data_IF_476874682748
#
_entry.id   IF_476874682748
#
_cell.length_a   1.000
_cell.length_b   1.000
_cell.length_c   1.000
_cell.angle_alpha   90.00
_cell.angle_beta   90.00
_cell.angle_gamma   90.00
#
_symmetry.space_group_name_H-M   'P 1'
#
loop_
_entity.id
_entity.type
_entity.pdbx_description
1 polymer ?
#
# COMPACT_ATOMS: atom_id res chain seq x y z
N UNK A 1 -2.14 -15.83 8.88
CA UNK A 1 -2.28 -13.95 8.61
C UNK A 1 -3.33 -13.94 7.55
N UNK A 2 -3.35 -14.27 6.44
CA UNK A 2 -4.34 -14.46 5.48
C UNK A 2 -6.22 -14.42 5.96
N UNK A 3 -6.58 -15.16 6.84
CA UNK A 3 -7.73 -15.29 7.83
C UNK A 3 -7.90 -13.86 8.06
N UNK A 4 -6.99 -13.42 9.57
CA UNK A 4 -7.13 -12.43 9.57
C UNK A 4 -6.74 -10.52 9.11
N UNK A 5 -6.47 -10.95 8.15
CA UNK A 5 -6.43 -9.71 7.09
C UNK A 5 -7.98 -9.57 6.50
N UNK A 6 -8.13 -10.65 6.11
CA UNK A 6 -9.80 -11.09 5.22
C UNK A 6 -10.76 -10.34 6.65
N UNK A 7 -10.38 -10.90 7.44
CA UNK A 7 -11.44 -9.70 8.96
C UNK A 7 -11.21 -8.30 8.97
N UNK A 8 -9.62 -7.93 8.62
CA UNK A 8 -9.35 -6.89 9.06
C UNK A 8 -10.01 -6.06 7.75
N UNK A 9 -9.77 -6.52 6.46
CA UNK A 9 -10.31 -5.59 5.16
C UNK A 9 -11.88 -5.43 5.61
N UNK A 10 -12.51 -6.80 5.92
CA UNK A 10 -14.06 -6.69 5.59
C UNK A 10 -14.23 -5.38 6.98
N UNK A 11 -13.76 -5.82 8.52
CA UNK A 11 -13.95 -4.89 9.28
C UNK A 11 -14.30 -3.43 8.45
N UNK A 12 -13.12 -2.71 8.29
CA UNK A 12 -13.18 -1.55 7.91
C UNK A 12 -14.10 -1.16 6.80
N UNK A 13 -14.19 -2.09 5.61
CA UNK A 13 -15.06 -1.90 4.33
C UNK A 13 -16.84 -1.76 5.22
N UNK A 14 -17.05 -2.35 6.63
CA UNK A 14 -17.87 -2.12 7.02
C UNK A 14 -18.16 -0.70 7.76
N UNK A 15 -17.40 -0.58 8.09
CA UNK A 15 -17.35 0.28 9.04
C UNK A 15 -17.78 1.77 8.07
N UNK A 16 -16.77 2.01 6.96
CA UNK A 16 -17.06 3.16 6.01
C UNK A 16 -18.05 3.12 5.96
N UNK A 17 -18.98 2.05 5.42
CA UNK A 17 -20.63 1.99 4.92
C UNK A 17 -21.53 2.18 5.70
N UNK A 18 -20.94 2.18 6.96
CA UNK A 18 -21.97 2.66 8.21
C UNK A 18 -21.87 4.29 8.53
N UNK A 19 -20.75 4.13 8.15
CA UNK A 19 -20.53 5.62 8.89
C UNK A 19 -19.92 7.13 8.00
N UNK A 20 -20.03 6.82 6.52
CA UNK A 20 -19.74 7.59 5.73
C UNK A 20 -20.65 7.61 4.59
N UNK A 21 -21.85 8.93 4.76
CA UNK A 21 -22.45 9.13 3.30
C UNK A 21 -21.98 9.61 1.86
N UNK A 22 -21.92 8.64 1.15
CA UNK A 22 -21.79 8.41 0.12
C UNK A 22 -20.56 8.08 -0.59
N UNK A 23 -20.29 7.39 0.76
CA UNK A 23 -18.59 6.26 0.21
C UNK A 23 -18.93 5.02 -0.47
N UNK A 24 -18.65 5.02 -1.62
CA UNK A 24 -18.97 3.52 -2.08
C UNK A 24 -18.07 2.62 -2.34
N UNK A 25 -17.47 1.72 -0.98
CA UNK A 25 -16.31 1.42 -0.62
C UNK A 25 -16.13 -0.11 -1.12
N UNK A 26 -15.31 -0.37 -1.97
CA UNK A 26 -14.83 -1.59 -2.85
C UNK A 26 -13.71 -2.33 -2.25
N UNK A 27 -13.86 -3.09 -1.86
CA UNK A 27 -12.63 -4.25 -1.57
C UNK A 27 -12.22 -4.79 -2.87
N UNK A 28 -10.55 -4.82 -3.78
CA UNK A 28 -10.43 -5.41 -4.33
C UNK A 28 -9.38 -6.36 -3.85
N UNK A 29 -9.17 -7.88 -4.33
CA UNK A 29 -8.08 -9.07 -4.01
C UNK A 29 -7.49 -9.12 -5.27
N UNK A 30 -6.16 -9.48 -5.00
CA UNK A 30 -5.19 -10.55 -6.44
C UNK A 30 -4.86 -9.35 -7.20
N UNK A 31 -2.84 -9.32 -7.34
CA UNK A 31 -2.19 -9.88 -7.98
C UNK A 31 -0.97 -10.57 -8.01
N UNK A 32 -1.16 -11.18 -8.69
CA UNK A 32 0.42 -12.11 -9.08
C UNK A 32 1.15 -11.49 -9.56
N UNK A 33 1.83 -10.83 -9.13
CA UNK A 33 3.14 -10.40 -10.18
C UNK A 33 4.60 -11.12 -9.84
N UNK A 34 5.10 -11.75 -11.21
CA UNK A 34 6.18 -12.55 -11.32
C UNK A 34 7.40 -11.67 -10.57
N UNK A 35 8.31 -11.79 -9.67
CA UNK A 35 9.34 -11.35 -9.01
C UNK A 35 10.06 -10.97 -10.10
N UNK A 36 10.53 -9.83 -10.71
CA UNK A 36 11.31 -9.10 -11.45
C UNK A 36 13.07 -9.72 -11.41
N UNK A 37 13.61 -9.90 -12.23
CA UNK A 37 15.22 -9.64 -12.43
C UNK A 37 16.32 -9.00 -12.12
N UNK A 38 17.20 -9.30 -10.93
CA UNK A 38 18.25 -9.11 -10.16
C UNK A 38 18.44 -7.17 -10.59
N UNK A 39 18.32 -6.60 -9.12
CA UNK A 39 19.05 -5.14 -8.76
C UNK A 39 20.14 -4.67 -8.71
N UNK A 40 20.85 -6.07 -8.35
CA UNK A 40 22.62 -5.56 -8.10
C UNK A 40 23.08 -4.69 -9.18
N UNK A 41 22.58 -4.95 -10.22
CA UNK A 41 23.34 -4.14 -11.79
C UNK A 41 22.76 -2.34 -11.50
N UNK A 42 21.84 -2.07 -11.22
CA UNK A 42 21.50 -0.42 -10.99
C UNK A 42 21.45 -0.35 -9.83
N UNK A 43 21.88 -0.64 -8.77
CA UNK A 43 22.51 0.07 -7.39
C UNK A 43 23.98 0.36 -7.71
N UNK A 44 24.79 -0.72 -8.66
CA UNK A 44 26.04 -0.21 -8.84
C UNK A 44 26.00 0.27 -9.84
N UNK A 45 24.84 0.73 -10.76
CA UNK A 45 25.33 2.01 -11.50
C UNK A 45 24.22 3.23 -11.41
N UNK A 46 23.74 3.32 -9.86
CA UNK A 46 22.98 4.49 -9.50
C UNK A 46 21.80 5.00 -10.31
N UNK A 47 21.19 3.88 -11.19
CA UNK A 47 20.07 3.62 -11.86
C UNK A 47 18.85 3.80 -11.00
N UNK A 48 17.68 3.87 -11.63
CA UNK A 48 16.76 3.12 -10.93
C UNK A 48 16.40 2.09 -11.25
N UNK A 49 16.10 0.81 -9.78
CA UNK A 49 16.42 -0.25 -9.95
C UNK A 49 14.63 -0.72 -10.66
N UNK A 50 13.69 0.09 -10.53
CA UNK A 50 12.36 -0.15 -10.79
C UNK A 50 11.90 -1.47 -9.31
N UNK A 51 11.15 -2.48 -9.62
CA UNK A 51 10.85 -3.69 -8.70
C UNK A 51 11.92 -4.43 -8.87
N UNK A 52 12.85 -4.64 -8.86
CA UNK A 52 14.05 -5.61 -9.49
C UNK A 52 14.88 -6.28 -8.25
N UNK A 53 14.56 -5.51 -7.40
CA UNK A 53 15.75 -5.80 -5.86
C UNK A 53 15.72 -7.41 -5.61
N UNK A 54 16.92 -8.43 -5.96
CA UNK A 54 17.26 -9.41 -5.76
C UNK A 54 16.13 -10.19 -4.52
N UNK A 55 16.95 -9.44 -2.94
CA UNK A 55 16.79 -8.97 -1.82
C UNK A 55 15.04 -8.95 -1.68
N UNK A 56 14.14 -8.82 -2.51
CA UNK A 56 12.81 -8.12 -2.39
C UNK A 56 12.10 -9.06 -2.73
N UNK A 57 10.81 -9.00 -2.10
CA UNK A 57 9.69 -9.73 -2.50
C UNK A 57 8.67 -8.37 -3.17
N UNK A 58 8.05 -8.05 -3.96
CA UNK A 58 7.12 -6.65 -4.17
C UNK A 58 6.06 -8.05 -4.57
N UNK A 59 4.90 -6.90 -3.82
CA UNK A 59 4.02 -7.61 -3.57
C UNK A 59 2.87 -6.14 -4.10
N UNK A 60 2.56 -5.93 -5.21
CA UNK A 60 1.44 -4.82 -5.92
C UNK A 60 0.01 -4.97 -4.99
N UNK A 61 -0.60 -3.89 -4.75
CA UNK A 61 -1.15 -3.40 -4.26
C UNK A 61 -2.30 -3.19 -5.54
N UNK A 62 -3.46 -4.62 -5.75
CA UNK A 62 -4.14 -3.85 -6.77
C UNK A 62 -5.69 -3.64 -6.38
N UNK A 63 -6.49 -2.61 -7.58
CA UNK A 63 -5.66 -2.75 -8.50
C UNK A 63 -4.72 -1.13 -8.44
N UNK A 64 -4.29 -0.78 -9.72
CA UNK A 64 -3.99 1.07 -9.68
C UNK A 64 -4.84 1.26 -9.14
N UNK A 65 -4.95 2.69 -8.61
CA UNK A 65 -5.75 3.79 -8.25
C UNK A 65 -5.44 5.47 -9.06
N UNK A 66 -6.48 6.18 -9.01
CA UNK A 66 -6.29 7.40 -9.49
C UNK A 66 -7.01 8.20 -7.83
N UNK A 67 -6.14 8.98 -7.52
CA UNK A 67 -6.66 10.00 -6.56
C UNK A 67 -6.72 11.00 -7.41
N UNK A 68 -8.39 11.54 -8.19
CA UNK A 68 -9.14 12.64 -8.92
C UNK A 68 -9.38 13.75 -7.99
N UNK A 69 -8.99 13.73 -6.50
CA UNK A 69 -9.76 14.59 -5.77
C UNK A 69 -9.06 15.21 -4.24
N UNK A 70 -9.04 15.86 -3.71
CA UNK A 70 -8.28 16.02 -2.32
C UNK A 70 -9.18 15.21 -1.63
N UNK A 71 -10.43 14.76 -1.29
CA UNK A 71 -10.94 13.95 -0.59
C UNK A 71 -10.57 12.28 -1.22
N UNK A 72 -10.33 12.14 -2.36
CA UNK A 72 -9.84 10.46 -2.94
C UNK A 72 -8.93 9.72 -2.18
N UNK A 73 -9.25 8.69 -1.60
CA UNK A 73 -8.15 8.06 -1.08
C UNK A 73 -8.18 6.72 -1.25
N UNK A 74 -7.08 6.04 -0.82
CA UNK A 74 -7.00 4.50 -1.08
C UNK A 74 -6.99 4.07 0.55
N UNK A 75 -7.69 2.77 1.17
CA UNK A 75 -7.08 2.22 2.35
C UNK A 75 -6.61 1.13 2.17
N UNK A 76 -5.49 0.94 2.47
CA UNK A 76 -4.54 0.01 2.61
C UNK A 76 -4.27 -1.06 3.70
N UNK A 77 -4.75 -2.08 3.20
CA UNK A 77 -4.82 -3.00 4.49
C UNK A 77 -3.70 -4.45 4.07
N UNK A 78 -2.85 -4.68 4.99
CA UNK A 78 -1.73 -5.68 5.04
C UNK A 78 -1.29 -6.46 6.05
N UNK A 79 -0.02 -6.78 5.90
CA UNK A 79 0.79 -7.73 6.60
C UNK A 79 2.10 -6.87 6.67
N UNK A 80 2.30 -6.26 8.31
CA UNK A 80 3.75 -5.84 8.51
C UNK A 80 4.35 -7.44 8.24
N UNK A 81 5.21 -7.57 6.90
CA UNK A 81 6.25 -8.95 7.09
C UNK A 81 7.37 -8.79 7.99
N UNK A 82 7.99 -7.77 8.51
CA UNK A 82 8.81 -7.60 9.14
C UNK A 82 8.60 -7.39 10.88
N UNK A 83 7.55 -7.13 10.97
CA UNK A 83 7.11 -7.63 12.12
C UNK A 83 6.40 -8.96 12.63
N UNK A 84 5.86 -9.77 11.32
CA UNK A 84 5.18 -10.90 10.94
C UNK A 84 7.01 -12.05 11.03
N UNK A 85 7.97 -11.87 10.84
CA UNK A 85 9.15 -12.11 10.79
C UNK A 85 9.22 -13.16 9.34
N UNK A 86 8.14 -12.64 8.83
CA UNK A 86 8.66 -12.85 7.25
C UNK A 86 9.55 -12.00 6.74
N UNK A 87 10.37 -11.10 6.86
CA UNK A 87 11.26 -10.06 6.17
C UNK A 87 11.99 -9.35 7.57
N UNK A 88 12.72 -9.04 7.04
CA UNK A 88 14.06 -7.94 8.01
C UNK A 88 12.98 -6.94 7.71
N UNK A 89 12.66 -6.32 6.87
CA UNK A 89 11.59 -4.71 6.63
C UNK A 89 11.35 -5.23 5.75
N UNK A 90 10.02 -3.81 6.19
CA UNK A 90 8.70 -3.82 5.26
C UNK A 90 8.47 -2.46 4.85
N UNK A 91 7.85 -2.39 3.68
CA UNK A 91 7.33 -1.11 3.38
C UNK A 91 6.26 -1.01 2.62
N UNK A 92 5.57 0.16 2.41
CA UNK A 92 4.77 0.72 1.33
C UNK A 92 4.89 1.87 0.74
N UNK A 93 4.95 1.39 -0.51
CA UNK A 93 5.70 2.71 -1.93
C UNK A 93 4.48 2.78 -2.36
N UNK A 94 4.16 4.22 -2.77
CA UNK A 94 3.39 4.39 -4.25
C UNK A 94 4.35 4.94 -5.13
N UNK A 95 4.14 4.94 -6.23
CA UNK A 95 4.75 5.12 -7.94
C UNK A 95 3.83 5.80 -8.66
N UNK A 96 4.38 6.86 -9.11
CA UNK A 96 3.57 7.30 -10.29
C UNK A 96 3.85 6.38 -11.63
N UNK A 97 3.54 5.79 -12.31
CA UNK A 97 3.43 4.90 -13.06
C UNK A 97 4.23 4.65 -14.31
N UNK A 98 3.61 6.11 -15.18
CA UNK A 98 3.68 6.72 -16.49
C UNK A 98 5.42 6.79 -16.47
N UNK A 99 6.01 7.79 -15.53
CA UNK A 99 7.44 8.29 -14.97
C UNK A 99 8.16 6.98 -14.51
N UNK A 100 7.52 5.80 -13.31
CA UNK A 100 8.03 5.05 -13.17
C UNK A 100 8.58 5.56 -11.57
N UNK A 101 8.24 6.18 -11.07
CA UNK A 101 8.60 6.97 -10.14
C UNK A 101 8.07 6.80 -8.66
N UNK A 102 8.77 6.54 -7.78
CA UNK A 102 8.61 6.86 -5.97
C UNK A 102 8.29 8.11 -5.87
N UNK A 103 7.43 8.07 -5.17
CA UNK A 103 6.56 9.69 -4.93
C UNK A 103 6.85 9.56 -3.15
N UNK A 104 5.94 8.07 -2.72
CA UNK A 104 6.12 8.76 -0.94
C UNK A 104 6.11 6.65 -0.73
N UNK A 105 6.59 7.14 0.78
CA UNK A 105 6.87 5.48 1.23
C UNK A 105 6.76 5.55 2.79
N UNK A 106 5.93 4.57 3.24
CA UNK A 106 5.71 4.02 4.66
C UNK A 106 6.36 3.37 5.02
N UNK A 107 7.12 3.54 6.11
CA UNK A 107 8.24 2.39 6.60
C UNK A 107 7.21 1.53 7.49
N UNK A 108 8.08 0.15 7.87
CA UNK A 108 7.53 -0.71 8.71
C UNK A 108 7.43 -0.18 10.31
N UNK A 109 8.03 1.32 10.54
CA UNK A 109 7.90 1.94 11.70
C UNK A 109 6.62 2.51 11.92
N UNK A 110 6.20 3.29 10.93
CA UNK A 110 5.24 4.16 10.34
C UNK A 110 3.67 2.79 10.12
N UNK A 111 4.17 2.17 9.58
CA UNK A 111 2.77 0.88 9.51
C UNK A 111 2.52 0.24 10.99
N UNK A 112 3.39 0.06 11.66
CA UNK A 112 3.48 -0.05 12.91
C UNK A 112 2.40 0.87 14.20
N UNK A 113 2.26 1.77 13.67
CA UNK A 113 1.32 2.72 14.40
C UNK A 113 0.45 2.74 14.31
N UNK A 114 -0.44 2.01 13.58
CA UNK A 114 -1.95 1.56 12.83
C UNK A 114 -2.13 0.44 13.55
N UNK A 115 -1.39 -0.04 14.87
CA UNK A 115 -1.73 -0.92 15.65
C UNK A 115 -3.17 -0.99 16.90
N UNK A 116 -3.21 -0.04 17.02
CA UNK A 116 -4.53 0.81 17.82
C UNK A 116 -5.58 0.52 16.87
N UNK A 117 -5.29 0.57 15.46
CA UNK A 117 -7.04 0.80 14.49
C UNK A 117 -7.34 -0.47 14.40
N UNK A 118 -5.87 -1.41 13.94
CA UNK A 118 -6.10 -2.75 13.81
C UNK A 118 -6.70 -3.19 15.14
N UNK A 119 -6.46 -3.34 16.72
CA UNK A 119 -7.16 -3.84 17.45
C UNK A 119 -8.44 -3.27 17.66
N UNK A 120 -9.12 -1.81 17.70
CA UNK A 120 -10.30 -1.49 17.81
C UNK A 120 -10.98 -1.84 16.80
N UNK A 121 -10.70 -2.60 15.48
CA UNK A 121 -11.31 -3.12 13.95
C UNK A 121 -11.62 -4.89 14.08
N UNK A 122 -10.69 -5.15 15.01
CA UNK A 122 -10.91 -6.95 14.84
C UNK A 122 -10.99 -7.28 16.27
N UNK A 123 -11.05 -6.42 17.28
CA UNK A 123 -11.20 -6.20 19.04
C UNK A 123 -9.76 -7.09 19.56
N UNK A 124 -8.61 -7.44 18.48
CA UNK A 124 -7.75 -7.63 19.14
C UNK A 124 -6.77 -7.81 18.56
N UNK A 125 -5.56 -7.52 19.16
CA UNK A 125 -3.97 -6.95 18.86
C UNK A 125 -3.30 -7.86 18.14
N UNK A 126 -3.46 -7.32 16.77
CA UNK A 126 -2.41 -7.96 15.74
C UNK A 126 -1.35 -7.24 14.83
N UNK A 127 -0.50 -7.28 16.00
CA UNK A 127 0.90 -6.18 15.87
C UNK A 127 1.74 -6.60 13.67
N UNK A 128 1.09 -7.39 13.48
CA UNK A 128 1.53 -8.46 12.09
C UNK A 128 0.64 -7.33 10.82
N UNK A 129 -0.28 -7.13 11.06
CA UNK A 129 -1.38 -6.43 10.34
C UNK A 129 -1.17 -4.84 10.65
N UNK A 130 -1.66 -4.28 9.45
CA UNK A 130 -1.39 -2.95 9.09
C UNK A 130 -2.53 -2.29 8.67
N UNK A 131 -3.38 -0.98 8.54
CA UNK A 131 -4.30 0.08 7.91
C UNK A 131 -3.35 1.54 7.65
N UNK A 132 -3.22 1.52 6.29
CA UNK A 132 -2.37 3.10 5.62
C UNK A 132 -3.79 3.26 5.00
N UNK A 133 -3.29 4.51 4.52
CA UNK A 133 -3.84 5.39 3.68
C UNK A 133 -3.26 6.35 2.71
N UNK A 134 -3.16 6.27 1.75
CA UNK A 134 -2.92 7.14 0.88
C UNK A 134 -4.21 7.97 0.37
N UNK A 135 -3.48 9.17 0.57
CA UNK A 135 -4.77 10.51 0.10
C UNK A 135 -3.88 11.57 -0.56
N UNK A 136 -4.34 12.63 -1.43
CA UNK A 136 -3.71 13.75 -1.71
C UNK A 136 -3.71 14.98 -0.91
N UNK A 137 -4.90 14.34 0.55
CA UNK A 137 -5.33 15.33 1.64
C UNK A 137 -4.60 14.22 2.62
N UNK A 138 -4.18 14.33 3.42
CA UNK A 138 -4.29 13.67 4.99
C UNK A 138 -5.24 13.95 5.61
N UNK A 139 -4.98 15.35 6.33
CA UNK A 139 -5.76 16.24 6.93
C UNK A 139 -7.37 15.79 6.60
N UNK A 140 -7.53 16.54 5.23
CA UNK A 140 -8.89 16.02 4.38
C UNK A 140 -9.59 14.66 4.76
N UNK A 141 -8.62 13.01 4.58
CA UNK A 141 -9.26 12.22 4.66
C UNK A 141 -9.05 12.16 6.12
N UNK A 142 -8.41 12.91 7.11
CA UNK A 142 -8.36 12.49 8.46
C UNK A 142 -10.03 12.60 9.18
N UNK A 143 -10.27 13.58 8.68
CA UNK A 143 -11.50 14.47 8.88
C UNK A 143 -12.86 13.98 8.15
N UNK A 144 -12.83 13.01 7.33
CA UNK A 144 -13.97 12.23 6.87
C UNK A 144 -13.99 10.77 6.78
N UNK A 145 -12.77 10.00 7.34
CA UNK A 145 -12.92 8.98 7.59
C UNK A 145 -13.20 8.65 9.63
N UNK A 146 -14.14 7.60 9.35
CA UNK A 146 -14.84 7.57 10.65
C UNK A 146 -13.66 6.77 11.79
N UNK A 147 -13.70 6.51 13.02
CA UNK A 147 -12.78 6.26 13.75
C UNK A 147 -13.12 4.74 14.20
N UNK A 148 -11.97 4.16 13.93
CA UNK A 148 -10.90 4.34 13.85
C UNK A 148 -9.73 4.37 13.13
N UNK A 149 -10.00 4.57 11.92
CA UNK A 149 -9.74 4.66 10.68
C UNK A 149 -8.72 5.74 10.58
N UNK A 150 -9.74 6.79 11.18
CA UNK A 150 -9.04 8.60 11.27
C UNK A 150 -7.94 8.57 11.70
N UNK A 151 -7.05 7.90 12.59
CA UNK A 151 -5.81 7.41 13.12
C UNK A 151 -4.77 6.40 12.46
N UNK A 152 -5.13 6.22 11.18
CA UNK A 152 -4.42 5.31 10.21
C UNK A 152 -3.39 6.16 9.79
N UNK A 153 -1.67 5.69 9.73
CA UNK A 153 -1.24 6.02 8.65
C UNK A 153 -1.13 6.69 7.73
N UNK A 154 -1.11 8.04 7.34
CA UNK A 154 -1.65 8.43 6.10
C UNK A 154 -0.73 9.01 5.38
N UNK A 155 0.33 8.08 3.86
CA UNK A 155 0.73 9.03 3.04
C UNK A 155 -0.10 10.14 2.19
N UNK A 156 0.36 10.86 2.23
CA UNK A 156 -0.20 12.52 1.20
C UNK A 156 0.76 12.40 -0.33
N UNK A 157 0.17 11.99 -1.17
CA UNK A 157 0.66 12.07 -2.77
C UNK A 157 0.88 13.33 -3.31
N UNK A 158 2.07 14.21 -3.42
CA UNK A 158 1.98 15.88 -3.95
C UNK A 158 1.57 15.92 -5.27
N UNK A 159 0.79 16.60 -5.60
CA UNK A 159 0.14 17.25 -7.13
C UNK A 159 0.93 18.48 -7.35
N UNK A 160 2.22 18.69 -6.84
CA UNK A 160 3.00 19.89 -7.40
C UNK A 160 4.26 19.33 -6.63
N UNK A 161 5.28 20.60 -7.44
CA UNK A 161 6.72 19.84 -7.28
C UNK A 161 7.62 18.91 -7.41
N UNK A 162 9.07 18.32 -7.53
CA UNK A 162 9.26 17.22 -7.39
C UNK A 162 9.47 16.59 -6.17
N UNK A 163 9.40 15.11 -5.72
CA UNK A 163 8.68 14.12 -6.66
C UNK A 163 7.32 14.80 -6.30
N UNK A 164 6.38 14.80 -7.27
CA UNK A 164 4.85 14.54 -7.47
C UNK A 164 4.13 14.07 -8.36
N UNK A 165 2.48 13.63 -8.36
CA UNK A 165 2.29 12.88 -9.72
C UNK A 165 0.66 13.99 -9.66
N UNK A 166 0.06 14.17 -11.12
CA UNK A 166 -0.86 14.90 -11.53
C UNK A 166 -2.14 14.20 -10.72
N UNK A 167 -3.66 14.97 -10.64
CA UNK A 167 -4.49 14.17 -10.32
C UNK A 167 -5.27 13.19 -11.17
N UNK A 168 -4.83 13.11 -12.59
CA UNK A 168 -5.68 12.27 -13.22
C UNK A 168 -4.76 11.55 -13.52
N UNK A 169 -3.17 11.21 -13.02
CA UNK A 169 -2.05 10.60 -12.98
C UNK A 169 -2.67 9.24 -12.00
N UNK A 170 -1.85 7.74 -13.40
CA UNK A 170 -2.59 6.50 -12.54
C UNK A 170 -1.64 6.34 -11.47
N UNK A 171 -1.58 6.01 -10.26
CA UNK A 171 -0.79 4.94 -9.23
C UNK A 171 -0.49 4.13 -9.34
N UNK A 172 0.55 3.24 -9.07
CA UNK A 172 0.80 1.95 -8.05
C UNK A 172 1.34 1.68 -6.66
N UNK A 173 0.60 1.15 -6.18
CA UNK A 173 1.43 1.15 -4.38
C UNK A 173 1.94 -0.39 -4.49
N UNK A 174 2.64 -0.87 -4.01
CA UNK A 174 3.78 -1.80 -3.30
C UNK A 174 3.71 -1.65 -2.42
N UNK A 175 3.95 -3.23 -1.58
CA UNK A 175 4.72 -3.60 -0.52
C UNK A 175 5.86 -4.06 -1.10
N UNK A 176 6.96 -3.51 -0.40
CA UNK A 176 8.63 -4.47 -0.56
C UNK A 176 8.64 -5.01 1.09
N UNK A 177 9.19 -6.26 0.41
CA UNK A 177 9.34 -6.94 1.73
C UNK A 177 11.19 -7.26 1.68
N UNK A 178 11.80 -7.42 2.18
CA UNK A 178 13.24 -7.60 2.53
C UNK A 178 13.83 -8.27 3.28
N UNK A 179 14.55 -9.49 2.68
CA UNK A 179 14.80 -10.85 3.63
C UNK A 179 16.47 -10.03 4.38
N UNK A 180 17.54 -9.72 3.65
CA UNK A 180 18.83 -9.28 3.87
C UNK A 180 19.78 -8.63 2.80
N UNK A 181 19.36 -7.38 2.62
CA UNK A 181 20.45 -6.50 1.67
C UNK A 181 21.85 -7.27 1.36
N UNK A 182 22.40 -8.20 2.45
CA UNK A 182 23.72 -8.77 1.87
C UNK A 182 23.28 -10.43 1.01
N UNK A 183 22.20 -10.86 1.56
CA UNK A 183 22.45 -12.54 1.00
C UNK A 183 22.19 -12.28 -0.62
N UNK A 184 21.65 -11.26 -1.07
CA UNK A 184 20.92 -11.64 -2.07
C UNK A 184 19.34 -12.57 -2.44
N UNK A 185 18.89 -12.83 -1.81
CA UNK A 185 18.01 -13.41 -1.89
C UNK A 185 16.73 -13.15 -0.79
N UNK A 186 15.57 -12.83 -1.53
CA UNK A 186 14.58 -12.60 -1.01
C UNK A 186 13.57 -13.24 0.15
N UNK A 187 12.72 -12.93 0.56
CA UNK A 187 11.66 -13.45 1.46
C UNK A 187 10.88 -14.56 0.72
N UNK A 188 11.09 -15.68 1.19
CA UNK A 188 10.21 -16.82 0.68
C UNK A 188 8.68 -16.33 0.65
N UNK A 189 8.85 -16.44 -0.73
CA UNK A 189 6.94 -16.02 -1.81
C UNK A 189 5.80 -16.53 -1.19
N UNK A 190 5.65 -17.75 -0.12
CA UNK A 190 5.04 -18.58 0.12
C UNK A 190 4.30 -18.20 1.59
N UNK A 191 5.22 -17.45 2.18
CA UNK A 191 5.11 -16.88 3.28
C UNK A 191 4.37 -15.43 3.13
N UNK A 192 4.26 -14.73 1.74
CA UNK A 192 3.87 -13.31 1.88
C UNK A 192 2.16 -13.26 1.63
N UNK A 193 1.91 -12.32 2.25
CA UNK A 193 0.66 -12.45 2.46
C UNK A 193 0.21 -10.93 1.46
N UNK A 194 -0.31 -10.55 0.46
CA UNK A 194 -0.55 -9.46 -0.29
C UNK A 194 -2.04 -8.49 0.38
N UNK A 195 -1.12 -7.45 0.34
CA UNK A 195 -1.99 -6.29 0.89
C UNK A 195 -3.41 -6.13 -0.11
N UNK A 196 -3.75 -5.81 0.66
CA UNK A 196 -5.59 -5.18 -0.18
C UNK A 196 -5.62 -3.74 -0.20
N UNK A 197 -6.50 -3.63 -1.23
CA UNK A 197 -6.95 -2.27 -1.60
C UNK A 197 -8.34 -2.11 -1.05
N UNK A 198 -8.71 -0.98 0.12
CA UNK A 198 -10.45 -0.61 -0.23
C UNK A 198 -10.35 0.72 -0.91
N UNK A 199 -10.64 1.37 -1.45
CA UNK A 199 -11.04 2.29 -2.45
C UNK A 199 -12.41 2.76 -1.35
N UNK A 200 -12.19 4.30 -1.43
CA UNK A 200 -13.27 5.03 -1.14
C UNK A 200 -13.50 6.45 -1.89
N UNK A 201 -14.44 7.50 -1.98
CA UNK A 201 -14.70 9.09 -2.52
C UNK A 201 -13.83 8.90 -3.74
N UNK A 202 -14.33 9.16 -5.07
CA UNK A 202 -13.83 9.42 -5.93
C UNK A 202 -12.36 8.83 -6.69
N UNK A 203 -12.13 8.03 -5.99
CA UNK A 203 -10.81 6.98 -5.89
C UNK A 203 -11.42 5.81 -7.01
N UNK A 204 -10.45 6.20 -8.07
CA UNK A 204 -11.07 5.69 -9.26
C UNK A 204 -9.86 4.00 -9.61
N UNK A 205 -10.23 2.82 -9.59
CA UNK A 205 -9.78 1.58 -9.88
C UNK A 205 -9.32 1.72 -11.30
N UNK A 206 -8.36 1.63 -11.92
CA UNK A 206 -7.56 1.24 -13.09
C UNK A 206 -7.37 0.16 -13.09
N UNK A 207 -7.44 -0.31 -14.07
CA UNK A 207 -7.39 -1.87 -14.63
C UNK A 207 -5.74 -1.54 -15.33
N UNK A 208 -4.88 -2.78 -14.70
CA UNK A 208 -3.43 -2.49 -15.03
C UNK A 208 -3.10 -3.51 -16.86
N UNK A 209 -3.93 -3.96 -17.35
CA UNK A 209 -4.09 -4.21 -18.59
C UNK A 209 -4.41 -3.01 -19.34
N UNK A 210 -4.23 -1.95 -19.08
CA UNK A 210 -4.38 -0.87 -20.38
C UNK A 210 -3.34 0.40 -19.86
N UNK A 211 -2.08 -0.52 -18.86
CA UNK A 211 -1.16 0.08 -18.78
C UNK A 211 -0.39 -0.45 -19.27
N UNK A 212 0.66 0.04 -20.69
CA UNK A 212 1.86 -0.73 -21.14
C UNK A 212 3.42 -0.50 -19.99
N UNK A 213 3.47 -1.56 -19.60
CA UNK A 213 5.32 -1.84 -19.26
C UNK A 213 5.93 -1.81 -20.67
N UNK A 214 6.60 -0.64 -20.74
CA UNK A 214 6.85 -0.48 -22.23
C UNK A 214 8.38 -0.94 -21.96
#
# INVERSE_FOLDING_TARGET
LKPALDRLARAAVVKLRREVVGANPRRFDESNAPPASDGRACIARNVNCGLGNRDTVYSQVSPFVRLSSARAMAIIVGVNHGAAKFATYSNLVVNEVRRRLGLVVLSDNTLANSRGVVEQLLGEARPELYVAIVSRDCATAAAVLPTPLDAAPCAEVPTTGWPSAPLDETLSIWERAYADVRTHVGPDVRLMVMPQMITAFDAVSVNPRFVSWG
#
